data_IF_790946832215
#
_entry.id   IF_790946832215
#
_cell.length_a   1.000
_cell.length_b   1.000
_cell.length_c   1.000
_cell.angle_alpha   90.00
_cell.angle_beta   90.00
_cell.angle_gamma   90.00
#
_symmetry.space_group_name_H-M   'P 1'
#
loop_
_entity.id
_entity.type
_entity.pdbx_description
1 polymer ?
#
# COMPACT_ATOMS: atom_id res chain seq x y z
N UNK A 1 0.23 29.65 23.43
CA UNK A 1 -0.92 29.11 23.53
C UNK A 1 -0.90 28.06 22.02
N UNK A 2 0.16 28.75 21.16
CA UNK A 2 0.56 28.10 19.72
C UNK A 2 1.60 26.71 19.51
N UNK A 3 2.04 26.06 20.78
CA UNK A 3 2.88 25.25 21.21
C UNK A 3 1.99 24.06 21.67
N UNK A 4 0.73 23.96 22.03
CA UNK A 4 0.25 22.87 22.60
C UNK A 4 -0.65 22.23 21.02
N UNK A 5 -1.45 23.20 20.44
CA UNK A 5 -2.38 22.76 18.77
C UNK A 5 -0.85 22.37 18.13
N UNK A 6 0.03 22.85 17.31
CA UNK A 6 0.99 22.11 16.56
C UNK A 6 1.59 21.04 17.08
N UNK A 7 1.89 20.67 18.60
CA UNK A 7 1.97 19.07 18.64
C UNK A 7 0.91 18.01 18.65
N UNK A 8 -0.35 18.74 18.53
CA UNK A 8 -1.52 17.14 18.63
C UNK A 8 -1.96 16.92 16.93
N UNK A 9 -1.78 18.62 16.34
CA UNK A 9 -2.05 18.41 14.91
C UNK A 9 -0.94 17.27 14.38
N UNK A 10 0.29 17.91 14.57
CA UNK A 10 1.15 16.97 13.50
C UNK A 10 1.69 15.26 14.19
N UNK A 11 0.69 14.72 15.09
CA UNK A 11 0.80 13.83 15.47
C UNK A 11 -0.32 13.15 15.33
N UNK A 12 -1.91 13.66 14.90
CA UNK A 12 -2.73 13.35 14.90
C UNK A 12 -2.94 13.19 12.88
N UNK A 13 -2.15 13.93 12.17
CA UNK A 13 -1.69 13.86 10.97
C UNK A 13 -0.69 12.36 10.76
N UNK A 14 0.66 12.79 11.24
CA UNK A 14 1.76 11.45 10.83
C UNK A 14 0.89 10.55 11.23
N UNK A 15 0.32 10.16 12.44
CA UNK A 15 -0.39 8.99 12.59
C UNK A 15 -1.40 7.96 11.68
N UNK A 16 -2.00 9.43 10.79
CA UNK A 16 -3.54 8.89 9.93
C UNK A 16 -2.54 8.50 8.75
N UNK A 17 -1.65 9.13 8.18
CA UNK A 17 -0.55 9.17 7.24
C UNK A 17 0.07 7.57 6.89
N UNK A 18 0.42 7.90 8.17
CA UNK A 18 1.34 6.30 8.89
C UNK A 18 0.48 5.29 8.35
N UNK A 19 -0.66 5.81 8.72
CA UNK A 19 -1.58 4.19 9.34
C UNK A 19 -2.14 3.83 7.72
N UNK A 20 -2.23 5.04 6.62
CA UNK A 20 -3.16 5.12 5.24
C UNK A 20 -1.72 4.18 4.62
N UNK A 21 -0.48 5.07 4.70
CA UNK A 21 0.67 4.50 3.94
C UNK A 21 1.05 3.10 3.93
N UNK A 22 0.90 2.72 5.54
CA UNK A 22 1.33 1.25 5.68
C UNK A 22 0.75 0.29 5.42
N UNK A 23 -0.66 0.84 5.42
CA UNK A 23 -2.21 -0.01 4.26
C UNK A 23 -2.13 -0.22 3.00
N UNK A 24 -1.45 0.84 2.19
CA UNK A 24 -1.57 0.82 0.79
C UNK A 24 -0.50 0.09 0.70
N UNK A 25 1.03 0.04 1.18
CA UNK A 25 1.82 -0.31 1.03
C UNK A 25 2.34 -2.12 1.53
N UNK A 26 1.56 -2.08 2.40
CA UNK A 26 1.21 -3.70 2.91
C UNK A 26 0.78 -4.58 1.85
N UNK A 27 -0.42 -3.62 1.25
CA UNK A 27 -1.47 -4.57 -0.32
C UNK A 27 -0.94 -4.70 -1.06
N UNK A 28 0.11 -3.60 -1.72
CA UNK A 28 1.27 -3.67 -2.59
C UNK A 28 2.51 -4.55 -2.37
N UNK A 29 2.85 -4.62 -1.13
CA UNK A 29 3.74 -5.98 -1.28
C UNK A 29 3.33 -7.37 -1.22
N UNK A 30 2.11 -7.31 -0.35
CA UNK A 30 1.30 -8.51 -0.52
C UNK A 30 1.16 -9.25 -1.85
N UNK A 31 0.47 -8.31 -2.76
CA UNK A 31 0.68 -8.02 -4.84
C UNK A 31 1.92 -8.69 -4.87
N UNK A 32 2.71 -8.24 -4.82
CA UNK A 32 3.95 -8.33 -5.06
C UNK A 32 4.93 -10.07 -4.91
N UNK A 33 4.90 -10.38 -3.62
CA UNK A 33 4.95 -11.81 -3.35
C UNK A 33 4.53 -12.86 -4.19
N UNK A 34 3.03 -12.33 -4.23
CA UNK A 34 1.62 -13.20 -4.97
C UNK A 34 2.10 -13.43 -6.34
N UNK A 35 2.80 -12.34 -6.83
CA UNK A 35 2.79 -12.33 -8.51
C UNK A 35 3.98 -13.30 -8.62
N UNK A 36 5.24 -13.02 -7.45
CA UNK A 36 6.89 -13.91 -7.94
C UNK A 36 6.28 -15.18 -7.46
N UNK A 37 5.31 -15.57 -6.73
CA UNK A 37 5.03 -16.73 -6.27
C UNK A 37 4.16 -17.13 -7.48
N UNK A 38 3.75 -16.77 -8.83
CA UNK A 38 3.49 -16.78 -9.95
C UNK A 38 1.70 -16.99 -9.79
N UNK A 39 1.45 -16.37 -8.70
CA UNK A 39 -0.72 -16.67 -8.21
C UNK A 39 -1.26 -16.15 -9.17
N UNK A 40 -1.88 -16.48 -10.33
CA UNK A 40 -3.12 -15.56 -10.99
C UNK A 40 -3.61 -14.32 -10.63
N UNK A 41 -3.58 -13.23 -11.68
CA UNK A 41 -3.86 -12.27 -11.29
C UNK A 41 -5.10 -11.93 -10.65
N UNK A 42 -5.93 -12.84 -11.22
CA UNK A 42 -7.61 -12.50 -10.64
C UNK A 42 -8.13 -12.95 -9.33
N UNK A 43 -6.82 -13.95 -8.72
CA UNK A 43 -6.83 -14.15 -7.10
C UNK A 43 -6.25 -12.92 -6.37
N UNK A 44 -4.90 -12.34 -6.65
CA UNK A 44 -4.46 -11.26 -6.96
C UNK A 44 -5.29 -10.21 -6.64
N UNK A 45 -5.97 -9.69 -7.33
CA UNK A 45 -7.27 -8.97 -7.53
C UNK A 45 -8.09 -9.22 -6.50
N UNK A 46 -8.85 -10.43 -6.28
CA UNK A 46 -9.77 -10.90 -4.80
C UNK A 46 -9.22 -10.79 -3.98
N UNK A 47 -7.89 -10.96 -3.63
CA UNK A 47 -7.13 -10.99 -1.65
C UNK A 47 -6.95 -9.70 -1.58
N UNK A 48 -6.12 -8.62 -2.23
CA UNK A 48 -5.53 -7.26 -2.63
C UNK A 48 -6.62 -6.02 -2.93
N UNK A 49 -7.68 -6.60 -3.35
CA UNK A 49 -8.31 -5.58 -3.59
C UNK A 49 -7.73 -4.23 -4.94
N UNK A 50 -6.48 -4.92 -5.48
CA UNK A 50 -5.74 -4.22 -6.62
C UNK A 50 -6.56 -4.50 -7.60
N UNK A 51 -6.84 -3.29 -9.06
CA UNK A 51 -7.09 -3.32 -10.30
C UNK A 51 -5.72 -4.23 -11.06
N UNK A 52 -6.42 -4.93 -12.15
CA UNK A 52 -5.45 -6.01 -13.07
C UNK A 52 -4.29 -4.92 -13.42
N UNK A 53 -4.52 -3.63 -13.54
CA UNK A 53 -3.71 -2.60 -14.09
C UNK A 53 -2.57 -1.88 -13.37
N UNK A 54 -3.08 -2.18 -12.41
CA UNK A 54 -1.99 -1.92 -10.51
C UNK A 54 -1.28 -2.98 -10.44
N UNK A 55 -1.48 -4.32 -10.79
CA UNK A 55 -1.12 -5.68 -10.59
C UNK A 55 0.05 -5.67 -12.10
N UNK A 56 -0.38 -5.11 -13.12
CA UNK A 56 0.35 -5.45 -13.80
C UNK A 56 1.65 -4.54 -14.39
N UNK A 57 1.46 -2.95 -13.54
CA UNK A 57 2.50 -1.89 -13.37
C UNK A 57 3.57 -2.94 -12.09
N UNK A 58 3.20 -3.51 -11.08
CA UNK A 58 3.64 -4.14 -10.49
C UNK A 58 4.89 -4.89 -10.80
N UNK A 59 4.00 -5.79 -11.25
CA UNK A 59 4.81 -7.24 -12.19
C UNK A 59 5.92 -6.24 -13.33
N UNK A 60 5.69 -5.53 -14.01
CA UNK A 60 6.59 -4.82 -14.85
C UNK A 60 7.60 -4.07 -14.17
N UNK A 61 7.60 -3.94 -12.51
CA UNK A 61 8.69 -3.35 -11.37
C UNK A 61 9.63 -4.38 -11.86
N UNK A 62 8.96 -5.69 -11.37
CA UNK A 62 9.73 -6.98 -10.38
C UNK A 62 10.43 -7.48 -11.65
N UNK A 63 10.20 -7.02 -12.94
CA UNK A 63 11.09 -7.51 -14.30
C UNK A 63 11.88 -6.74 -14.68
N UNK A 64 12.31 -5.90 -14.27
CA UNK A 64 13.03 -4.92 -14.71
C UNK A 64 14.56 -4.94 -14.05
#
# INVERSE_FOLDING_TARGET
EGREEGREEGREEGREEGREEGREEGLREVALNLLQEGVALEVIVRVTGLSIEQLQQLQSTLNQ
#
